data_IF_597797484399
#
_entry.id   IF_597797484399
#
_cell.length_a   1.000
_cell.length_b   1.000
_cell.length_c   1.000
_cell.angle_alpha   90.00
_cell.angle_beta   90.00
_cell.angle_gamma   90.00
#
_symmetry.space_group_name_H-M   'P 1'
#
loop_
_entity.id
_entity.type
_entity.pdbx_description
1 polymer ?
#
# COMPACT_ATOMS: atom_id res chain seq x y z
N UNK A 1 -25.78 -20.28 -3.27
CA UNK A 1 -25.29 -19.38 -5.20
C UNK A 1 -24.05 -18.72 -4.76
N UNK A 2 -23.37 -19.39 -3.84
CA UNK A 2 -21.76 -18.44 -3.48
C UNK A 2 -20.66 -19.41 -4.29
N UNK A 3 -20.90 -20.40 -4.30
CA UNK A 3 -19.75 -21.51 -4.85
C UNK A 3 -19.17 -20.92 -6.42
N UNK A 4 -19.97 -20.57 -7.40
CA UNK A 4 -19.56 -20.18 -8.73
C UNK A 4 -18.75 -19.43 -8.43
N UNK A 5 -18.61 -17.98 -7.66
CA UNK A 5 -18.32 -16.78 -7.77
C UNK A 5 -16.82 -16.66 -7.42
N UNK A 6 -16.32 -18.25 -6.01
CA UNK A 6 -14.90 -18.61 -6.31
C UNK A 6 -14.11 -18.10 -7.36
N UNK A 7 -15.07 -19.45 -8.28
CA UNK A 7 -13.78 -20.03 -9.97
C UNK A 7 -14.06 -18.70 -11.02
N UNK A 8 -14.48 -17.55 -10.87
CA UNK A 8 -14.23 -16.64 -11.55
C UNK A 8 -13.73 -15.39 -10.56
N UNK A 9 -12.09 -15.19 -10.85
CA UNK A 9 -11.74 -13.86 -9.93
C UNK A 9 -12.18 -12.72 -10.23
N UNK A 10 -13.45 -12.81 -10.34
CA UNK A 10 -14.20 -11.29 -10.47
C UNK A 10 -14.81 -10.32 -8.99
N UNK A 11 -14.04 -11.26 -7.98
CA UNK A 11 -13.70 -9.78 -6.57
C UNK A 11 -12.58 -10.05 -6.06
N UNK A 12 -11.54 -10.58 -6.84
CA UNK A 12 -10.41 -10.35 -6.88
C UNK A 12 -9.89 -8.90 -7.37
N UNK A 13 -8.72 -8.41 -6.47
CA UNK A 13 -8.56 -7.15 -6.76
C UNK A 13 -7.55 -6.99 -8.63
N UNK A 14 -7.62 -5.46 -9.45
CA UNK A 14 -7.28 -6.29 -10.68
C UNK A 14 -6.10 -6.04 -11.22
N UNK A 15 -5.30 -6.33 -10.17
CA UNK A 15 -3.81 -6.04 -10.01
C UNK A 15 -3.62 -7.57 -9.40
N UNK A 16 -4.18 -8.35 -9.10
CA UNK A 16 -3.60 -10.38 -8.88
C UNK A 16 -4.37 -10.79 -10.15
N UNK A 17 -5.31 -10.26 -10.42
CA UNK A 17 -6.24 -10.48 -11.60
C UNK A 17 -4.96 -10.55 -13.07
N UNK A 18 -4.20 -9.40 -13.18
CA UNK A 18 -3.48 -9.32 -14.46
C UNK A 18 -2.32 -9.75 -13.67
N UNK A 19 -1.44 -10.26 -12.60
CA UNK A 19 -0.65 -11.11 -12.33
C UNK A 19 -1.28 -12.64 -12.57
N UNK A 20 -1.94 -13.15 -11.85
CA UNK A 20 -2.63 -14.34 -11.90
C UNK A 20 -2.46 -14.75 -13.55
N UNK A 21 -2.97 -13.56 -14.46
CA UNK A 21 -3.22 -13.80 -15.75
C UNK A 21 -1.63 -14.10 -16.37
N UNK A 22 -0.82 -13.18 -16.54
CA UNK A 22 0.36 -13.18 -16.79
C UNK A 22 1.14 -14.86 -16.64
N UNK A 23 1.21 -14.90 -15.03
CA UNK A 23 1.17 -16.59 -14.94
C UNK A 23 0.90 -17.54 -15.87
N UNK A 24 -0.11 -17.87 -15.71
CA UNK A 24 -0.92 -18.52 -16.94
C UNK A 24 -0.77 -18.20 -17.98
N UNK A 25 -0.56 -17.00 -18.39
CA UNK A 25 -0.04 -17.01 -20.23
C UNK A 25 1.44 -17.62 -20.32
N UNK A 26 2.41 -16.85 -18.99
CA UNK A 26 3.93 -17.02 -19.20
C UNK A 26 3.83 -19.26 -19.05
N UNK A 27 3.11 -19.60 -18.13
CA UNK A 27 3.32 -21.47 -18.13
C UNK A 27 3.14 -21.54 -19.51
N UNK A 28 1.67 -21.39 -20.28
CA UNK A 28 0.71 -21.44 -21.41
C UNK A 28 1.76 -21.67 -22.51
N UNK A 29 2.74 -20.82 -22.75
CA UNK A 29 3.89 -19.90 -23.53
C UNK A 29 4.90 -20.77 -22.84
N UNK A 30 5.55 -21.11 -21.78
CA UNK A 30 6.41 -21.76 -21.64
C UNK A 30 6.40 -23.75 -22.00
N UNK A 31 5.39 -23.95 -22.17
CA UNK A 31 4.70 -25.55 -22.68
C UNK A 31 4.61 -25.16 -24.15
N UNK A 32 4.22 -24.44 -24.79
CA UNK A 32 4.30 -24.27 -26.14
C UNK A 32 5.60 -24.31 -26.77
N UNK A 33 6.54 -23.26 -25.80
CA UNK A 33 7.97 -23.02 -26.34
C UNK A 33 8.85 -24.34 -26.04
N UNK A 34 8.55 -24.86 -25.56
CA UNK A 34 9.40 -26.37 -25.32
C UNK A 34 8.97 -27.39 -26.02
N UNK A 35 8.22 -26.94 -27.22
CA UNK A 35 7.85 -28.35 -27.71
C UNK A 35 8.39 -27.46 -29.10
N UNK A 36 8.90 -26.38 -29.36
CA UNK A 36 8.63 -25.88 -30.58
C UNK A 36 10.42 -25.30 -30.84
N UNK A 37 11.18 -24.89 -29.83
CA UNK A 37 12.26 -24.50 -30.09
C UNK A 37 12.91 -25.41 -29.23
N UNK A 38 12.73 -26.71 -27.97
CA UNK A 38 13.56 -27.20 -27.90
C UNK A 38 14.55 -26.54 -26.97
N UNK A 39 14.62 -25.68 -26.53
CA UNK A 39 16.01 -24.89 -25.79
C UNK A 39 15.10 -24.63 -24.25
N UNK A 40 16.50 -25.25 -23.27
CA UNK A 40 16.42 -25.39 -21.75
C UNK A 40 16.35 -23.76 -21.30
N UNK A 41 17.26 -22.88 -21.61
CA UNK A 41 17.37 -21.67 -21.22
C UNK A 41 15.82 -20.52 -21.38
N UNK A 42 15.56 -20.69 -22.63
CA UNK A 42 14.62 -20.01 -22.93
C UNK A 42 12.64 -20.36 -21.92
N UNK A 43 12.85 -21.80 -22.03
CA UNK A 43 11.81 -22.70 -21.00
C UNK A 43 11.93 -22.45 -19.65
N UNK A 44 12.94 -22.21 -19.07
CA UNK A 44 13.18 -21.57 -17.73
C UNK A 44 13.04 -20.73 -17.27
N UNK A 45 13.28 -19.81 -18.19
CA UNK A 45 13.44 -17.93 -18.27
C UNK A 45 11.65 -17.94 -18.16
N UNK A 46 10.94 -18.91 -18.90
CA UNK A 46 9.31 -18.64 -19.10
C UNK A 46 8.88 -19.63 -17.75
N UNK A 47 9.14 -20.48 -17.68
CA UNK A 47 8.53 -21.53 -16.54
C UNK A 47 8.47 -20.25 -15.29
N UNK A 48 9.98 -19.94 -15.03
CA UNK A 48 10.19 -19.57 -13.71
C UNK A 48 9.64 -17.76 -14.05
N UNK A 49 9.28 -17.28 -14.52
CA UNK A 49 9.39 -15.78 -14.97
C UNK A 49 7.31 -16.19 -14.73
N UNK A 50 6.55 -17.37 -15.40
CA UNK A 50 5.36 -17.82 -14.66
C UNK A 50 4.90 -17.92 -13.31
N UNK A 51 6.01 -18.45 -13.03
CA UNK A 51 6.27 -18.99 -11.47
C UNK A 51 6.01 -17.58 -10.34
N UNK A 52 7.18 -16.99 -10.92
CA UNK A 52 7.39 -15.57 -9.80
C UNK A 52 6.23 -14.73 -9.81
N UNK A 53 5.37 -14.97 -11.37
CA UNK A 53 4.10 -13.94 -11.38
C UNK A 53 3.14 -14.36 -10.88
N UNK A 54 2.79 -16.02 -10.91
CA UNK A 54 2.18 -16.95 -9.53
C UNK A 54 2.11 -16.32 -8.42
N UNK A 55 3.38 -16.34 -7.93
CA UNK A 55 3.16 -16.39 -6.28
C UNK A 55 3.05 -14.55 -6.03
N UNK A 56 3.52 -13.72 -6.67
CA UNK A 56 2.96 -12.12 -6.80
C UNK A 56 1.52 -12.48 -6.09
N UNK A 57 0.84 -12.80 -7.79
CA UNK A 57 -0.67 -12.79 -7.97
C UNK A 57 -1.66 -13.71 -6.94
N UNK A 58 -1.14 -14.70 -6.73
CA UNK A 58 -2.03 -15.15 -5.55
C UNK A 58 -1.30 -15.04 -4.03
N UNK A 59 -0.41 -14.14 -3.52
CA UNK A 59 -0.35 -13.34 -2.49
C UNK A 59 -1.26 -12.40 -2.12
N UNK A 60 -1.67 -11.46 -3.44
CA UNK A 60 -2.81 -10.21 -3.09
C UNK A 60 -3.71 -11.04 -3.39
N UNK A 61 -4.27 -11.95 -3.90
CA UNK A 61 -5.42 -12.65 -3.89
C UNK A 61 -5.62 -13.08 -2.74
N UNK A 62 -4.48 -13.24 -1.05
CA UNK A 62 -4.77 -14.08 -0.50
C UNK A 62 -4.58 -13.04 0.86
N UNK A 63 -3.96 -11.49 0.46
CA UNK A 63 -3.99 -11.00 1.49
C UNK A 63 -5.25 -10.02 2.25
N UNK A 64 -5.57 -10.19 3.11
CA UNK A 64 -6.95 -9.69 4.19
C UNK A 64 -6.68 -8.81 4.47
N UNK A 65 -5.50 -7.93 4.12
CA UNK A 65 -5.59 -6.45 4.76
C UNK A 65 -6.09 -5.37 3.63
N UNK A 66 -5.66 -6.41 1.90
CA UNK A 66 -6.70 -5.83 1.03
C UNK A 66 -7.68 -6.13 1.20
N UNK A 67 -8.56 -7.30 1.82
CA UNK A 67 -10.17 -6.97 2.11
C UNK A 67 -10.48 -6.04 2.90
N UNK A 68 -10.15 -5.79 3.88
CA UNK A 68 -10.56 -4.79 5.26
C UNK A 68 -10.51 -3.24 4.04
N UNK A 69 -9.02 -3.22 3.48
CA UNK A 69 -9.26 -2.04 2.62
C UNK A 69 -10.37 -1.74 1.68
N UNK A 70 -10.97 -3.16 1.10
CA UNK A 70 -12.62 -2.79 0.51
C UNK A 70 -13.39 -2.88 0.95
N UNK A 71 -14.18 -3.64 1.71
CA UNK A 71 -14.68 -3.67 3.17
C UNK A 71 -15.08 -1.64 3.53
N UNK A 72 -14.12 -0.96 3.58
CA UNK A 72 -13.78 0.45 3.62
C UNK A 72 -14.39 1.01 2.88
N UNK A 73 -13.72 0.64 1.48
CA UNK A 73 -13.81 1.75 0.21
C UNK A 73 -15.53 1.68 -0.44
N UNK A 74 -15.67 0.75 -0.22
CA UNK A 74 -16.95 0.16 -0.47
C UNK A 74 -18.07 0.61 0.63
N UNK A 75 -17.72 0.58 1.59
CA UNK A 75 -18.57 1.04 2.80
C UNK A 75 -18.77 2.73 2.90
N UNK A 76 -17.43 3.29 2.22
CA UNK A 76 -17.69 5.12 1.80
C UNK A 76 -18.27 5.79 0.27
N UNK A 77 -18.12 4.19 -0.11
CA UNK A 77 -18.39 4.93 -1.55
C UNK A 77 -20.04 4.51 -1.26
N UNK A 78 -20.45 3.77 -0.60
CA UNK A 78 -22.37 3.99 -0.07
C UNK A 78 -22.63 4.60 0.84
N UNK A 79 -21.72 5.60 1.46
CA UNK A 79 -22.64 6.86 2.38
C UNK A 79 -21.95 7.97 1.43
N UNK A 80 -21.52 8.06 0.14
CA UNK A 80 -21.27 9.09 -1.03
C UNK A 80 -22.19 9.23 -1.90
N UNK A 81 -23.08 8.14 -1.79
CA UNK A 81 -24.18 8.50 -3.35
C UNK A 81 -25.65 9.41 -2.31
N UNK A 82 -25.89 10.38 -2.40
CA UNK A 82 -27.33 10.77 -2.71
C UNK A 82 -27.84 10.43 -3.86
N UNK A 83 -28.58 9.57 -3.90
CA UNK A 83 -29.62 9.24 -5.11
C UNK A 83 -30.41 10.52 -5.57
N UNK A 84 -29.54 11.55 -6.38
CA UNK A 84 -30.44 12.30 -6.55
C UNK A 84 -30.03 12.84 -8.31
N UNK A 85 -31.34 13.34 -9.15
CA UNK A 85 -31.50 13.58 -10.17
C UNK A 85 -30.85 14.92 -10.93
N UNK A 86 -29.91 14.99 -11.69
CA UNK A 86 -30.15 16.22 -12.37
C UNK A 86 -29.44 17.10 -12.08
N UNK A 87 -28.18 17.61 -13.29
CA UNK A 87 -28.05 19.39 -13.70
C UNK A 87 -26.98 19.54 -12.33
N UNK A 88 -25.44 19.31 -12.72
CA UNK A 88 -24.79 20.49 -12.55
C UNK A 88 -23.06 20.23 -13.36
N UNK A 89 -22.92 21.08 -14.10
CA UNK A 89 -21.46 21.54 -14.41
C UNK A 89 -20.52 20.85 -13.08
N UNK A 90 -19.30 19.96 -13.64
CA UNK A 90 -18.04 20.00 -12.83
C UNK A 90 -17.39 18.36 -13.79
N UNK A 91 -16.49 19.37 -14.14
CA UNK A 91 -15.23 18.35 -15.57
C UNK A 91 -15.32 16.56 -14.70
N UNK A 92 -15.75 15.90 -15.62
CA UNK A 92 -15.52 14.35 -15.33
C UNK A 92 -14.20 14.03 -15.08
N UNK A 93 -14.22 13.18 -13.89
CA UNK A 93 -13.53 12.46 -13.35
C UNK A 93 -14.59 11.30 -12.32
N UNK A 94 -15.21 10.30 -12.68
CA UNK A 94 -16.09 9.40 -12.63
C UNK A 94 -15.01 8.47 -11.18
N UNK A 95 -15.68 8.27 -10.34
CA UNK A 95 -14.72 6.84 -9.21
C UNK A 95 -13.44 7.15 -9.25
N UNK A 96 -12.66 8.11 -9.64
CA UNK A 96 -11.19 8.54 -9.53
C UNK A 96 -10.89 8.17 -7.81
N UNK A 97 -10.63 7.20 -7.26
CA UNK A 97 -9.54 7.83 -6.15
C UNK A 97 -8.81 8.33 -6.00
N UNK A 98 -9.42 9.38 -4.91
CA UNK A 98 -8.46 10.88 -4.22
C UNK A 98 -7.13 9.96 -3.55
N UNK A 99 -5.83 9.91 -4.10
CA UNK A 99 -4.92 8.75 -3.38
C UNK A 99 -4.62 9.97 -2.26
N UNK A 100 -4.87 11.54 -2.26
CA UNK A 100 -4.14 12.57 -1.53
C UNK A 100 -4.88 12.76 -0.52
N UNK A 101 -6.41 12.93 -0.11
CA UNK A 101 -7.24 13.01 0.79
C UNK A 101 -7.86 11.87 1.85
N UNK A 102 -6.51 10.76 1.52
CA UNK A 102 -6.65 10.08 2.65
C UNK A 102 -5.64 9.71 3.40
N UNK A 103 -5.72 9.86 5.12
CA UNK A 103 -4.62 10.49 5.72
C UNK A 103 -4.04 8.93 6.30
N UNK A 104 -4.75 8.03 5.78
CA UNK A 104 -3.76 6.44 5.98
C UNK A 104 -2.50 6.57 5.09
N UNK A 105 -2.51 7.57 4.23
CA UNK A 105 -1.06 7.25 3.76
C UNK A 105 -0.04 8.11 3.95
N UNK A 106 0.68 8.42 5.62
CA UNK A 106 1.52 8.81 5.58
C UNK A 106 2.63 8.20 4.99
N UNK A 107 3.11 9.23 4.50
CA UNK A 107 5.16 8.72 4.08
C UNK A 107 5.79 8.71 5.10
N UNK A 108 6.94 8.06 5.01
CA UNK A 108 8.13 7.97 5.88
C UNK A 108 8.51 9.40 5.70
N UNK A 109 9.23 9.87 6.45
CA UNK A 109 10.37 11.32 6.93
C UNK A 109 11.41 10.73 5.40
N UNK A 110 11.52 12.27 5.16
CA UNK A 110 12.41 12.31 4.22
C UNK A 110 14.29 11.62 4.52
N UNK A 111 14.56 10.32 3.38
CA UNK A 111 16.07 9.73 4.10
C UNK A 111 16.77 9.01 3.35
N UNK A 112 17.72 9.22 3.34
CA UNK A 112 18.84 8.83 2.21
C UNK A 112 18.93 7.06 1.95
N UNK A 113 18.09 6.73 2.81
CA UNK A 113 18.45 5.05 3.21
C UNK A 113 18.35 4.05 1.41
N UNK A 114 17.38 5.03 0.86
CA UNK A 114 17.30 3.91 -0.47
C UNK A 114 18.42 4.35 -1.44
N UNK A 115 19.19 5.47 -1.29
CA UNK A 115 20.25 5.79 -2.03
C UNK A 115 21.69 5.26 -1.36
N UNK A 116 21.56 4.39 -0.11
CA UNK A 116 22.80 4.30 0.37
C UNK A 116 22.21 2.72 0.20
N UNK A 117 21.35 1.46 -0.03
CA UNK A 117 21.22 0.12 -0.31
C UNK A 117 21.56 0.43 -1.69
N UNK A 118 21.17 1.64 -2.51
CA UNK A 118 21.26 1.75 -4.08
C UNK A 118 22.95 1.11 -4.08
N UNK A 119 23.83 2.39 -3.21
CA UNK A 119 25.31 2.50 -3.67
C UNK A 119 25.70 1.18 -2.78
N UNK A 120 25.07 0.23 -1.86
CA UNK A 120 25.85 -0.69 -1.61
C UNK A 120 25.39 -2.51 -2.34
N UNK A 121 24.35 -2.39 -3.38
CA UNK A 121 24.13 -2.74 -4.21
C UNK A 121 25.12 -2.86 -5.14
N UNK A 122 25.23 -1.84 -5.94
CA UNK A 122 26.24 -1.59 -6.94
C UNK A 122 27.43 -1.66 -6.93
N UNK A 123 27.92 -1.87 -5.64
CA UNK A 123 29.57 -1.70 -5.20
C UNK A 123 29.40 -3.52 -5.23
N UNK A 124 28.54 -4.22 -4.49
CA UNK A 124 28.79 -5.35 -4.14
C UNK A 124 28.44 -5.93 -5.38
N UNK A 125 27.91 -5.50 -6.20
CA UNK A 125 27.56 -6.21 -7.78
C UNK A 125 29.23 -6.21 -8.69
N UNK A 126 29.93 -5.20 -8.08
CA UNK A 126 31.48 -5.41 -8.64
C UNK A 126 32.28 -6.38 -8.44
N UNK A 127 31.44 -6.90 -7.31
CA UNK A 127 32.38 -8.57 -6.65
C UNK A 127 32.60 -9.61 -7.72
N UNK A 128 31.31 -9.28 -8.33
CA UNK A 128 31.38 -10.57 -9.79
C UNK A 128 32.25 -10.56 -10.36
N UNK A 129 33.28 -9.32 -10.34
CA UNK A 129 34.04 -8.80 -11.46
C UNK A 129 35.60 -8.73 -10.82
N UNK A 130 35.54 -8.39 -9.55
CA UNK A 130 36.85 -8.35 -8.90
C UNK A 130 36.89 -9.07 -7.50
N UNK A 131 36.22 -10.26 -7.51
CA UNK A 131 36.25 -10.80 -6.48
C UNK A 131 35.75 -11.04 -5.12
N UNK A 132 35.87 -11.07 -4.18
CA UNK A 132 34.71 -11.23 -2.61
C UNK A 132 34.74 -9.74 -1.98
N UNK A 133 36.14 -9.40 -2.28
CA UNK A 133 36.37 -8.02 -1.54
C UNK A 133 35.43 -6.30 -1.39
N UNK A 134 34.90 -6.34 -3.12
CA UNK A 134 33.73 -5.54 -2.82
C UNK A 134 32.69 -5.95 -2.50
N UNK A 135 31.91 -7.45 -2.29
CA UNK A 135 30.85 -7.62 -1.63
C UNK A 135 30.97 -6.89 -0.62
N UNK A 136 31.86 -7.32 0.55
CA UNK A 136 32.16 -7.01 1.93
C UNK A 136 31.98 -5.29 1.98
N UNK A 137 32.92 -4.74 1.26
CA UNK A 137 32.81 -3.04 1.31
C UNK A 137 31.11 -2.61 1.03
N UNK A 138 30.99 -3.68 0.27
CA UNK A 138 29.55 -2.94 -0.31
C UNK A 138 28.05 -3.63 0.53
N UNK A 139 28.12 -4.59 1.32
CA UNK A 139 27.38 -4.94 2.67
C UNK A 139 27.59 -3.84 3.75
N UNK A 140 28.61 -2.81 4.03
CA UNK A 140 27.66 -1.80 4.83
C UNK A 140 27.07 -0.74 4.70
N UNK A 141 27.68 -0.46 3.78
CA UNK A 141 26.30 1.20 3.04
C UNK A 141 24.69 0.06 3.04
N UNK A 142 24.71 -0.46 2.48
CA UNK A 142 23.21 -2.16 1.86
C UNK A 142 22.56 -2.07 3.11
N UNK A 143 23.88 -2.80 4.50
CA UNK A 143 22.91 -3.02 6.03
C UNK A 143 22.43 -1.89 6.29
N UNK A 144 23.22 -1.21 6.30
CA UNK A 144 23.03 0.40 7.02
C UNK A 144 21.87 1.12 6.42
N UNK A 145 21.46 1.03 5.31
CA UNK A 145 20.89 1.70 4.33
C UNK A 145 19.32 0.76 5.00
N UNK A 146 19.20 -0.23 4.57
CA UNK A 146 18.37 -1.14 4.95
C UNK A 146 17.68 -1.26 6.15
N UNK A 147 18.78 -1.16 7.46
CA UNK A 147 18.51 -0.88 9.04
C UNK A 147 17.65 0.07 9.33
N UNK A 148 18.50 1.18 8.54
CA UNK A 148 17.44 2.97 8.74
C UNK A 148 16.03 3.15 8.19
N UNK A 149 16.21 2.07 7.33
CA UNK A 149 14.84 2.57 6.38
C UNK A 149 13.84 1.43 7.11
N UNK A 150 14.22 0.50 7.28
CA UNK A 150 13.29 -0.63 7.66
C UNK A 150 13.04 0.33 9.77
N UNK A 151 13.60 0.78 10.12
CA UNK A 151 13.74 1.28 11.82
C UNK A 151 12.47 2.42 11.53
N UNK A 152 12.72 3.47 10.32
CA UNK A 152 11.77 4.55 10.19
C UNK A 152 10.50 4.10 9.80
N UNK A 153 9.97 3.15 8.87
CA UNK A 153 9.60 2.23 8.54
C UNK A 153 8.62 2.01 9.71
N UNK A 154 8.83 0.95 10.77
CA UNK A 154 8.59 0.66 11.94
C UNK A 154 7.96 2.01 13.21
N UNK A 155 9.01 3.16 13.34
CA UNK A 155 8.77 4.32 13.64
C UNK A 155 7.49 5.00 13.53
N UNK A 156 7.16 5.55 12.32
CA UNK A 156 6.42 5.84 11.69
C UNK A 156 4.98 4.93 11.75
N UNK A 157 4.88 3.09 11.51
CA UNK A 157 3.58 2.52 12.23
C UNK A 157 3.24 2.67 13.15
N UNK A 158 4.08 2.54 14.55
CA UNK A 158 4.13 2.78 15.73
C UNK A 158 3.49 4.12 16.06
N UNK A 159 3.62 5.09 15.56
CA UNK A 159 3.10 6.61 15.74
C UNK A 159 1.93 6.63 15.16
N UNK A 160 1.56 5.71 13.71
CA UNK A 160 -0.08 6.06 13.16
C UNK A 160 -0.90 5.28 14.55
N UNK A 161 -0.67 3.97 14.88
CA UNK A 161 -1.20 3.10 15.73
C UNK A 161 -1.57 3.83 17.18
N UNK A 162 -0.50 4.36 17.57
CA UNK A 162 -1.12 5.58 18.94
C UNK A 162 -1.81 6.42 18.11
N UNK A 163 -2.22 6.85 17.61
CA UNK A 163 -2.96 8.28 17.19
C UNK A 163 -4.04 7.98 16.40
N UNK A 164 -4.81 6.79 15.86
CA UNK A 164 -5.90 5.70 16.35
C UNK A 164 -6.42 5.46 17.50
N UNK A 165 -5.40 4.86 18.17
CA UNK A 165 -5.61 4.88 19.76
C UNK A 165 -6.63 6.26 20.45
N UNK A 166 -5.34 6.98 20.38
CA UNK A 166 -5.95 8.52 20.65
C UNK A 166 -7.57 9.20 20.05
N UNK A 167 -7.05 8.81 18.85
CA UNK A 167 -8.76 9.36 17.86
C UNK A 167 -10.10 8.52 18.83
N UNK A 168 -10.12 7.00 18.83
CA UNK A 168 -10.63 6.21 19.04
C UNK A 168 -11.20 6.49 20.47
N UNK A 169 -10.16 6.91 21.54
CA UNK A 169 -10.53 7.62 22.70
C UNK A 169 -11.07 8.86 23.05
N UNK A 170 -11.20 9.80 22.20
CA UNK A 170 -11.71 11.00 21.95
C UNK A 170 -12.76 10.83 21.50
N UNK A 171 -13.30 10.04 20.83
CA UNK A 171 -14.85 9.79 20.26
C UNK A 171 -15.86 8.80 20.96
N UNK A 172 -14.57 8.02 22.02
CA UNK A 172 -15.64 7.48 23.34
C UNK A 172 -15.62 8.72 24.39
N UNK A 173 -14.94 9.68 24.29
CA UNK A 173 -15.02 10.40 25.90
C UNK A 173 -16.39 11.72 25.55
N UNK A 174 -16.81 11.54 24.28
CA UNK A 174 -17.77 12.38 23.82
C UNK A 174 -17.55 13.76 24.41
N UNK A 175 -18.32 15.15 23.52
CA UNK A 175 -17.96 16.66 23.36
C UNK A 175 -17.79 16.88 24.77
N UNK A 176 -16.75 17.38 24.91
CA UNK A 176 -16.06 17.85 26.21
C UNK A 176 -16.83 19.37 26.29
N UNK A 177 -17.85 19.41 27.17
CA UNK A 177 -18.45 20.90 27.31
C UNK A 177 -17.54 21.36 28.11
N UNK A 178 -17.07 22.68 27.20
CA UNK A 178 -16.51 24.06 27.73
C UNK A 178 -16.98 24.46 29.06
N UNK A 179 -16.23 24.67 30.50
CA UNK A 179 -16.89 25.20 31.55
C UNK A 179 -17.64 26.15 31.29
N UNK A 180 -18.60 26.45 31.63
CA UNK A 180 -19.72 27.76 31.52
C UNK A 180 -19.12 28.62 32.09
N UNK A 181 -18.65 29.63 31.30
CA UNK A 181 -18.07 30.89 32.14
C UNK A 181 -18.75 31.53 32.62
N UNK A 182 -19.01 31.44 34.17
CA UNK A 182 -20.65 32.20 35.24
C UNK A 182 -19.91 33.79 34.49
N UNK A 183 -20.92 34.40 33.79
CA UNK A 183 -20.75 35.74 33.22
C UNK A 183 -21.12 36.51 34.47
N UNK A 184 -20.08 36.71 34.93
CA UNK A 184 -20.42 37.73 36.18
C UNK A 184 -21.40 38.84 35.93
N UNK A 185 -22.17 39.32 36.75
CA UNK A 185 -23.15 40.39 37.12
C UNK A 185 -22.91 41.38 36.67
N UNK A 186 -23.18 42.13 35.53
CA UNK A 186 -22.80 43.83 35.07
C UNK A 186 -23.13 44.34 36.52
N UNK A 187 -22.01 45.09 37.29
CA UNK A 187 -22.20 46.30 38.29
C UNK A 187 -22.88 47.71 37.91
N UNK A 188 -23.73 48.10 38.78
CA UNK A 188 -23.69 48.75 38.42
C UNK A 188 -22.66 50.04 38.85
N UNK A 189 -22.48 50.66 38.26
CA UNK A 189 -21.77 51.88 38.07
C UNK A 189 -23.03 53.41 38.53
N UNK A 190 -22.91 53.58 39.81
CA UNK A 190 -23.39 55.03 39.92
C UNK A 190 -21.74 55.89 40.06
N UNK A 191 -22.70 56.46 38.93
CA UNK A 191 -21.71 58.22 38.92
C UNK A 191 -22.56 59.30 39.54
N UNK A 192 -21.58 60.60 40.19
CA UNK A 192 -22.46 61.02 40.58
C UNK A 192 -23.24 62.46 39.90
#
# INVERSE_FOLDING_TARGET
MSLRRTLTAADQPQEARFFLFLSAFGFVVGVIYWFVAYESAGTVLLVGFGAATGLIGSRLAADPAARVARERARASEAETIPRGEGTGTGTGTGGVDRPFLDETGRLPDETIAPFAVGLGVAIAATGLIFGPAPVIVGLLPLAWGAWGWLSGARAELDAQELDDIVVAERLNAGPVTAPRRKRGAPGAAKFP
#
